data_IF_088819157401
#
_entry.id   IF_088819157401
#
_cell.length_a   1.000
_cell.length_b   1.000
_cell.length_c   1.000
_cell.angle_alpha   90.00
_cell.angle_beta   90.00
_cell.angle_gamma   90.00
#
_symmetry.space_group_name_H-M   'P 1'
#
loop_
_entity.id
_entity.type
_entity.pdbx_description
1 polymer ?
#
# COMPACT_ATOMS: atom_id res chain seq x y z
N UNK A 1 -0.65 6.10 -27.21
CA UNK A 1 0.76 6.29 -26.86
C UNK A 1 1.07 7.10 -26.23
N UNK A 2 1.07 6.75 -24.70
CA UNK A 2 1.31 7.98 -23.54
C UNK A 2 2.65 8.02 -23.04
N UNK A 3 3.77 8.99 -23.44
CA UNK A 3 4.53 9.11 -23.01
C UNK A 3 4.14 10.01 -21.89
N UNK A 4 4.57 9.09 -20.28
CA UNK A 4 4.37 9.41 -19.30
C UNK A 4 5.73 10.27 -18.89
N UNK A 5 5.93 11.46 -18.91
CA UNK A 5 6.56 12.51 -18.62
C UNK A 5 7.68 12.18 -17.52
N UNK A 6 8.80 12.72 -17.60
CA UNK A 6 9.58 12.51 -16.44
C UNK A 6 9.43 12.81 -14.30
N UNK A 7 8.78 11.68 -13.93
CA UNK A 7 8.31 12.06 -12.72
C UNK A 7 8.86 11.90 -11.86
N UNK A 8 9.32 12.45 -10.78
CA UNK A 8 10.34 12.08 -9.58
C UNK A 8 9.38 12.02 -8.65
N UNK A 9 10.07 10.73 -7.59
CA UNK A 9 9.57 10.20 -6.51
C UNK A 9 10.10 10.16 -5.67
N UNK A 10 9.77 10.34 -4.36
CA UNK A 10 10.79 10.61 -3.52
C UNK A 10 9.90 9.95 -2.06
N UNK A 11 10.70 9.57 -0.59
CA UNK A 11 10.19 8.67 0.14
C UNK A 11 9.31 9.41 0.68
N UNK A 12 7.82 8.47 0.99
CA UNK A 12 6.67 9.07 1.55
C UNK A 12 5.73 9.21 0.03
N UNK A 13 6.53 9.31 -0.99
CA UNK A 13 5.31 9.70 -2.18
C UNK A 13 4.70 8.10 -2.41
N UNK A 14 3.55 8.23 -3.54
CA UNK A 14 2.79 7.27 -3.40
C UNK A 14 2.62 7.83 -5.21
N UNK A 15 2.83 6.86 -6.01
CA UNK A 15 2.33 6.51 -7.32
C UNK A 15 1.39 5.82 -7.81
N UNK A 16 0.41 5.93 -8.83
CA UNK A 16 -0.40 5.05 -9.28
C UNK A 16 -0.97 5.14 -10.42
N UNK A 17 -0.26 3.95 -11.62
CA UNK A 17 -0.87 4.22 -12.91
C UNK A 17 -1.78 3.03 -13.43
N UNK A 18 -2.85 3.11 -13.34
CA UNK A 18 -3.95 2.48 -14.38
C UNK A 18 -3.74 2.44 -15.75
N UNK A 19 -3.10 1.06 -16.34
CA UNK A 19 -2.58 1.12 -17.05
C UNK A 19 -3.41 0.74 -18.67
N UNK A 20 -4.80 0.45 -18.28
CA UNK A 20 -5.89 0.18 -19.23
C UNK A 20 -5.74 0.12 -20.35
N UNK A 21 -5.68 0.81 -21.39
CA UNK A 21 -5.29 -0.19 -22.83
C UNK A 21 -4.19 -0.02 -22.93
N UNK A 22 -3.23 0.45 -21.89
CA UNK A 22 -1.60 0.09 -21.95
C UNK A 22 -0.97 1.06 -21.75
N UNK A 23 0.46 1.19 -20.69
CA UNK A 23 1.28 1.85 -20.58
C UNK A 23 2.81 1.20 -20.65
N UNK A 24 4.05 2.21 -21.55
CA UNK A 24 5.32 1.95 -21.16
C UNK A 24 5.79 3.09 -20.27
N UNK A 25 6.61 2.65 -19.68
CA UNK A 25 7.24 3.02 -18.51
C UNK A 25 8.51 2.24 -18.10
N UNK A 26 10.08 3.43 -17.78
CA UNK A 26 11.12 3.11 -16.80
C UNK A 26 10.93 3.64 -15.75
N UNK A 27 11.72 3.20 -14.68
CA UNK A 27 12.06 3.63 -13.83
C UNK A 27 13.93 4.01 -13.59
N UNK A 28 14.15 4.68 -12.94
CA UNK A 28 15.69 4.98 -12.81
C UNK A 28 15.60 5.61 -11.49
N UNK A 29 16.66 4.59 -10.78
CA UNK A 29 17.62 5.85 -10.17
C UNK A 29 18.67 6.74 -10.10
N UNK A 30 18.65 7.82 -10.12
CA UNK A 30 19.16 8.60 -9.95
C UNK A 30 20.16 9.26 -9.29
N UNK A 31 20.24 8.85 -8.07
CA UNK A 31 21.09 9.50 -7.02
C UNK A 31 22.18 8.33 -7.15
N UNK A 32 23.07 8.60 -6.15
CA UNK A 32 24.14 7.66 -5.82
C UNK A 32 23.99 6.66 -4.75
N UNK A 33 22.67 6.74 -3.99
CA UNK A 33 22.09 6.28 -2.39
C UNK A 33 21.35 5.13 -3.21
N UNK A 34 21.63 3.83 -2.48
CA UNK A 34 20.36 2.59 -3.00
C UNK A 34 18.17 3.13 -2.50
N UNK A 35 18.14 2.87 -3.38
CA UNK A 35 16.27 3.06 -3.21
C UNK A 35 15.76 1.52 -2.97
N UNK A 36 14.67 1.55 -1.97
CA UNK A 36 13.69 0.55 -1.59
C UNK A 36 12.73 1.50 -1.80
N UNK A 37 12.08 0.39 -3.01
CA UNK A 37 10.63 0.66 -3.56
C UNK A 37 9.43 -0.28 -3.33
N UNK A 38 8.24 -0.24 -3.63
CA UNK A 38 7.37 -2.01 -4.16
C UNK A 38 6.44 -1.66 -4.82
N UNK A 39 6.75 -1.90 -5.50
CA UNK A 39 5.86 -1.97 -7.06
C UNK A 39 4.39 -3.14 -6.91
N UNK A 40 3.41 -2.86 -6.59
CA UNK A 40 2.07 -3.41 -6.48
C UNK A 40 1.01 -3.16 -7.59
N UNK A 41 0.99 -4.89 -7.84
CA UNK A 41 0.49 -4.90 -9.34
C UNK A 41 -1.41 -5.48 -8.49
N UNK A 42 -2.53 -4.53 -8.67
CA UNK A 42 -3.51 -5.17 -8.51
C UNK A 42 -4.69 -5.26 -10.19
N UNK A 43 -4.84 -6.07 -10.43
CA UNK A 43 -5.40 -6.40 -11.50
C UNK A 43 -7.23 -5.30 -11.30
N UNK A 44 -7.36 -4.28 -12.41
CA UNK A 44 -8.65 -3.77 -12.09
C UNK A 44 -10.10 -4.79 -12.94
N UNK A 45 -11.15 -3.98 -12.14
CA UNK A 45 -12.07 -4.83 -12.55
C UNK A 45 -12.87 -4.13 -14.32
N UNK A 46 -12.49 -3.49 -14.79
CA UNK A 46 -12.86 -2.71 -15.61
C UNK A 46 -11.56 -3.10 -16.72
N UNK A 47 -11.58 -2.97 -17.67
CA UNK A 47 -11.00 -3.34 -19.13
C UNK A 47 -11.13 -1.70 -20.07
N UNK A 48 -10.25 -1.75 -21.12
CA UNK A 48 -9.78 -0.86 -22.18
C UNK A 48 -10.30 0.33 -21.59
N UNK A 49 -10.21 0.56 -20.12
CA UNK A 49 -10.39 2.03 -19.98
C UNK A 49 -8.96 3.02 -20.50
N UNK A 50 -9.34 4.45 -20.53
CA UNK A 50 -8.18 5.26 -20.70
C UNK A 50 -7.22 4.99 -19.75
N UNK A 51 -6.07 5.44 -19.81
CA UNK A 51 -4.84 5.20 -19.19
C UNK A 51 -4.53 6.42 -18.12
N UNK A 52 -4.62 6.49 -16.19
CA UNK A 52 -4.09 7.38 -15.72
C UNK A 52 -3.12 7.54 -14.77
N UNK A 53 -2.96 8.36 -14.51
CA UNK A 53 -1.81 8.57 -13.71
C UNK A 53 -2.10 9.24 -12.29
N UNK A 54 -1.62 9.17 -11.15
CA UNK A 54 -1.89 9.61 -9.97
C UNK A 54 -0.51 9.87 -8.96
N UNK A 55 -0.11 11.04 -8.73
CA UNK A 55 0.91 11.07 -7.44
C UNK A 55 0.37 11.55 -6.41
N UNK A 56 0.67 10.97 -5.16
CA UNK A 56 0.83 12.10 -3.81
C UNK A 56 1.86 12.00 -3.14
N UNK A 57 1.58 12.73 -2.09
CA UNK A 57 2.51 12.43 -0.88
C UNK A 57 1.81 12.63 0.19
N UNK A 58 1.85 11.54 0.82
CA UNK A 58 1.47 10.96 2.29
C UNK A 58 2.50 10.21 3.03
N UNK A 59 2.91 10.62 3.96
CA UNK A 59 3.80 9.36 4.81
C UNK A 59 2.88 9.11 6.24
N UNK A 60 2.85 7.95 6.25
CA UNK A 60 2.35 7.73 7.73
C UNK A 60 3.08 7.57 8.73
N UNK A 61 4.28 8.02 8.80
CA UNK A 61 5.20 8.63 9.86
C UNK A 61 4.80 9.91 10.16
N UNK A 62 4.22 10.72 9.74
CA UNK A 62 3.74 11.89 10.10
C UNK A 62 2.75 12.05 10.79
N UNK A 63 1.88 11.12 10.57
CA UNK A 63 0.53 10.66 11.74
C UNK A 63 0.22 9.07 12.33
N UNK A 64 1.37 8.47 12.99
CA UNK A 64 1.81 7.46 13.49
C UNK A 64 0.71 6.62 14.19
N UNK A 65 0.17 5.47 14.44
CA UNK A 65 -0.78 4.85 14.77
C UNK A 65 -2.27 4.74 14.41
N UNK A 66 -2.09 4.97 12.95
CA UNK A 66 -3.56 5.07 12.48
C UNK A 66 -3.32 3.84 10.81
N UNK A 67 -4.43 3.83 10.53
CA UNK A 67 -4.48 3.23 9.03
C UNK A 67 -4.35 4.78 8.15
N UNK A 68 -3.90 4.84 7.37
CA UNK A 68 -4.11 5.63 6.25
C UNK A 68 -4.32 5.24 4.94
N UNK A 69 -5.64 5.73 4.51
CA UNK A 69 -6.28 5.01 3.09
C UNK A 69 -5.19 5.50 1.77
N UNK A 70 -4.68 4.79 1.30
CA UNK A 70 -3.54 5.12 0.34
C UNK A 70 -4.75 5.34 -1.19
N UNK A 71 -5.12 4.10 -1.45
CA UNK A 71 -5.94 3.60 -2.62
C UNK A 71 -6.87 3.01 -2.38
N UNK A 72 -8.09 3.30 -3.09
CA UNK A 72 -9.38 2.50 -2.75
C UNK A 72 -10.26 3.14 -4.35
N UNK A 73 -11.39 2.35 -3.96
CA UNK A 73 -12.50 2.95 -5.22
C UNK A 73 -13.50 3.49 -5.20
N UNK A 74 -13.45 4.47 -3.59
CA UNK A 74 -14.22 5.52 -3.02
C UNK A 74 -13.33 6.99 -3.50
N UNK A 75 -14.15 7.92 -3.27
CA UNK A 75 -13.13 9.20 -3.21
C UNK A 75 -12.87 10.00 -1.53
N UNK A 76 -12.99 8.89 -0.91
CA UNK A 76 -12.42 9.11 0.46
C UNK A 76 -11.05 8.73 0.40
N UNK A 77 -10.14 7.73 -0.93
CA UNK A 77 -8.81 7.04 -1.06
C UNK A 77 -8.00 8.24 -1.55
N UNK A 78 -7.03 8.61 -1.04
CA UNK A 78 -6.05 9.28 -1.36
C UNK A 78 -5.89 9.29 -2.95
N UNK A 79 -6.12 8.00 -3.38
CA UNK A 79 -5.96 7.66 -4.71
C UNK A 79 -7.03 7.28 -5.67
N UNK A 80 -7.43 7.26 -6.71
CA UNK A 80 -8.48 6.05 -6.97
C UNK A 80 -8.20 5.03 -7.95
N UNK A 81 -8.55 3.59 -7.27
CA UNK A 81 -8.01 2.09 -8.47
C UNK A 81 -9.41 1.94 -8.86
N UNK A 82 -9.17 1.32 -9.91
CA UNK A 82 -10.69 0.21 -10.98
C UNK A 82 -10.80 -0.70 -10.20
N UNK A 83 -10.51 -1.38 -8.87
CA UNK A 83 -11.06 -1.95 -8.24
C UNK A 83 -11.62 -1.95 -6.71
N UNK A 84 -12.81 -3.06 -6.38
CA UNK A 84 -13.27 -3.10 -5.04
C UNK A 84 -11.99 -3.53 -4.25
N UNK A 85 -11.27 -2.77 -3.72
CA UNK A 85 -9.88 -2.60 -3.61
C UNK A 85 -9.46 -1.84 -2.34
N UNK A 86 -9.21 -1.98 -1.14
CA UNK A 86 -8.51 -0.90 -0.25
C UNK A 86 -7.17 -1.33 -0.28
N UNK A 87 -5.93 0.04 0.01
CA UNK A 87 -4.39 -0.11 0.14
C UNK A 87 -4.35 0.85 1.10
N UNK A 88 -3.88 0.56 2.32
CA UNK A 88 -3.96 1.00 4.00
C UNK A 88 -2.16 1.16 4.07
N UNK A 89 -1.75 2.01 4.47
CA UNK A 89 -0.54 1.67 5.17
C UNK A 89 -0.63 2.69 6.56
N UNK A 90 0.18 2.35 7.01
CA UNK A 90 0.58 2.35 8.71
C UNK A 90 1.84 2.42 9.31
N UNK A 91 2.29 3.54 10.09
CA UNK A 91 3.44 3.56 11.09
C UNK A 91 3.33 2.83 12.13
N UNK A 92 3.56 2.16 12.99
CA UNK A 92 2.98 1.55 14.28
C UNK A 92 4.15 1.60 15.38
N UNK A 93 4.16 2.72 16.35
CA UNK A 93 5.29 2.70 17.46
C UNK A 93 5.31 1.08 18.36
N UNK A 94 6.30 0.81 18.79
CA UNK A 94 6.15 -0.19 19.71
C UNK A 94 5.33 -0.12 20.65
N UNK A 95 4.57 -1.22 21.04
CA UNK A 95 3.98 -1.65 21.89
C UNK A 95 2.09 -1.03 22.04
N UNK A 96 2.22 -0.67 20.57
CA UNK A 96 0.66 -0.35 20.35
C UNK A 96 -0.05 -1.48 19.62
N UNK A 97 -1.05 -1.34 19.32
CA UNK A 97 -2.16 -1.74 18.86
C UNK A 97 -2.66 -0.90 17.88
N UNK A 98 -2.82 -1.86 16.22
CA UNK A 98 -3.74 -0.94 15.80
C UNK A 98 -4.91 -2.30 14.94
N UNK A 99 -6.27 -2.18 15.09
CA UNK A 99 -7.50 -2.82 14.33
C UNK A 99 -7.63 -2.82 12.90
N UNK A 100 -7.47 -4.06 12.59
CA UNK A 100 -7.93 -4.53 11.42
C UNK A 100 -9.38 -4.43 11.28
N UNK A 101 -10.12 -3.73 10.69
CA UNK A 101 -11.62 -3.85 10.39
C UNK A 101 -12.04 -4.52 8.75
N UNK A 102 -11.90 -5.92 8.53
CA UNK A 102 -11.59 -6.54 7.10
C UNK A 102 -12.99 -5.96 6.97
N UNK A 103 -13.21 -5.62 5.75
CA UNK A 103 -14.81 -5.33 4.82
C UNK A 103 -14.68 -5.95 3.82
N UNK A 104 -13.69 -6.40 3.53
CA UNK A 104 -13.37 -7.96 1.96
C UNK A 104 -13.20 -9.02 2.45
N UNK A 105 -13.10 -10.11 1.79
CA UNK A 105 -12.66 -11.02 2.09
C UNK A 105 -11.32 -11.85 2.56
N UNK A 106 -10.58 -11.26 1.56
CA UNK A 106 -8.95 -11.54 1.68
C UNK A 106 -8.26 -10.35 2.11
N UNK A 107 -7.72 -10.13 3.20
CA UNK A 107 -6.35 -9.40 4.30
C UNK A 107 -5.41 -10.15 3.81
N UNK A 108 -4.58 -9.36 3.54
CA UNK A 108 -2.97 -9.63 3.37
C UNK A 108 -2.49 -8.16 3.72
N UNK A 109 -1.57 -8.54 4.93
CA UNK A 109 -0.52 -7.34 5.43
C UNK A 109 0.98 -7.88 5.07
N UNK A 110 1.77 -7.06 4.64
CA UNK A 110 2.66 -6.93 4.25
C UNK A 110 3.68 -5.98 5.38
N UNK A 111 4.55 -6.78 6.23
CA UNK A 111 5.35 -5.72 6.79
C UNK A 111 6.94 -4.80 6.51
N UNK A 112 6.80 -3.91 6.20
CA UNK A 112 8.22 -3.31 5.63
C UNK A 112 9.27 -3.07 6.29
N UNK A 113 8.73 -2.82 7.82
CA UNK A 113 9.83 -2.43 8.63
C UNK A 113 9.32 -3.04 10.09
N UNK A 114 9.96 -3.68 10.78
CA UNK A 114 10.27 -3.87 12.17
C UNK A 114 9.48 -5.33 12.20
N UNK A 115 8.92 -5.80 13.35
CA UNK A 115 7.93 -6.62 14.02
C UNK A 115 7.01 -6.42 14.67
N UNK A 116 5.80 -7.49 13.90
CA UNK A 116 4.61 -7.26 14.94
C UNK A 116 3.67 -8.37 14.71
N UNK A 117 3.28 -8.88 15.75
CA UNK A 117 2.03 -9.87 15.95
C UNK A 117 0.76 -9.87 15.62
N UNK A 118 0.41 -10.73 14.91
CA UNK A 118 -1.27 -11.18 14.10
C UNK A 118 -1.26 -12.36 14.67
N UNK A 119 -2.50 -12.66 15.31
CA UNK A 119 -3.59 -14.59 15.74
C UNK A 119 -2.05 -14.76 16.28
N UNK A 120 -1.39 -14.25 17.08
CA UNK A 120 -0.20 -15.48 17.78
C UNK A 120 1.17 -15.65 16.76
N UNK A 121 0.71 -14.55 15.81
CA UNK A 121 1.96 -15.52 14.85
C UNK A 121 2.71 -13.97 14.57
N UNK A 122 4.61 -13.91 14.97
CA UNK A 122 5.16 -13.12 14.52
C UNK A 122 5.47 -12.86 13.10
N UNK A 123 5.57 -11.97 12.35
CA UNK A 123 5.68 -11.11 11.30
C UNK A 123 6.99 -10.07 11.33
N UNK A 124 7.55 -10.08 10.88
CA UNK A 124 9.33 -9.33 10.47
C UNK A 124 9.05 -8.85 9.34
N UNK A 125 9.84 -8.29 9.22
CA UNK A 125 10.36 -6.78 8.08
C UNK A 125 10.20 -8.43 6.71
N UNK A 126 9.82 -7.83 5.41
CA UNK A 126 9.63 -9.03 4.58
C UNK A 126 9.17 -9.83 4.26
N UNK A 127 8.36 -10.20 5.38
CA UNK A 127 6.83 -11.18 5.73
C UNK A 127 5.61 -10.51 5.56
N UNK A 128 4.95 -11.79 5.13
CA UNK A 128 3.22 -11.01 4.70
C UNK A 128 2.64 -11.92 5.89
N UNK A 129 1.76 -11.65 6.06
CA UNK A 129 0.11 -13.01 6.70
C UNK A 129 -0.90 -12.44 5.76
N UNK A 130 -1.83 -13.33 5.43
CA UNK A 130 -2.75 -13.51 4.82
C UNK A 130 -4.14 -13.76 5.68
N UNK A 131 -5.07 -13.85 5.92
CA UNK A 131 -5.97 -13.72 7.33
C UNK A 131 -7.50 -13.14 6.35
N UNK A 132 -8.42 -13.75 6.98
CA UNK A 132 -10.22 -13.64 6.60
C UNK A 132 -11.07 -12.91 7.37
N UNK A 133 -10.07 -12.95 8.70
CA UNK A 133 -11.61 -11.83 9.91
C UNK A 133 -10.81 -11.10 10.05
N UNK A 134 -11.44 -10.05 11.16
CA UNK A 134 -11.34 -8.96 11.88
C UNK A 134 -10.22 -9.58 13.00
N UNK A 135 -9.17 -8.39 13.13
CA UNK A 135 -7.90 -9.12 13.66
C UNK A 135 -7.08 -7.63 14.20
N UNK A 136 -6.35 -7.93 15.64
CA UNK A 136 -5.44 -6.86 16.09
C UNK A 136 -4.17 -6.86 15.96
N UNK A 137 -3.51 -5.91 15.04
CA UNK A 137 -2.00 -5.93 15.25
C UNK A 137 -1.06 -5.57 16.34
N UNK A 138 -0.39 -5.96 16.69
CA UNK A 138 0.33 -5.71 18.14
C UNK A 138 2.29 -5.14 17.71
N UNK A 139 2.87 -4.07 17.47
CA UNK A 139 3.76 -3.86 17.45
C UNK A 139 4.75 -4.43 18.45
N UNK A 140 5.63 -5.03 18.39
CA UNK A 140 7.01 -5.61 18.88
C UNK A 140 8.44 -4.33 18.79
N UNK A 141 8.08 -3.67 17.98
CA UNK A 141 9.18 -2.73 17.38
C UNK A 141 8.52 -1.53 16.72
N UNK A 142 9.12 -0.35 16.59
CA UNK A 142 8.62 0.48 15.48
C UNK A 142 8.45 -0.01 14.51
N UNK A 143 7.28 -0.45 13.60
CA UNK A 143 6.98 -0.89 12.44
C UNK A 143 5.89 0.16 11.49
N UNK A 144 6.77 -0.11 9.97
CA UNK A 144 5.94 -0.21 8.90
C UNK A 144 5.59 -1.17 8.14
N UNK A 145 3.96 -1.20 7.21
CA UNK A 145 3.49 -2.24 6.83
C UNK A 145 2.36 -1.59 5.80
N UNK A 146 1.99 -2.13 4.73
CA UNK A 146 0.45 -2.02 3.85
C UNK A 146 -0.01 -3.11 4.26
N UNK A 147 -1.58 -2.73 4.16
CA UNK A 147 -2.59 -3.92 4.37
C UNK A 147 -3.16 -3.88 3.09
N UNK A 148 -3.70 -4.61 2.60
CA UNK A 148 -4.34 -4.93 1.11
C UNK A 148 -5.71 -5.59 1.74
N UNK A 149 -7.03 -4.83 1.49
CA UNK A 149 -8.23 -5.22 1.53
C UNK A 149 -8.83 -5.86 0.53
N UNK A 150 -9.01 -7.20 0.29
CA UNK A 150 -9.31 -7.80 -1.10
C UNK A 150 -10.72 -8.44 -1.38
N UNK A 151 -11.01 -8.16 -2.74
CA UNK A 151 -11.86 -9.10 -2.54
C UNK A 151 -12.03 -9.95 -3.18
N UNK A 152 -12.81 -11.18 -3.25
CA UNK A 152 -12.68 -12.55 -3.16
C UNK A 152 -12.59 -12.80 -4.68
#
# INVERSE_FOLDING_TARGET
EMCIRDRHITAGEWQLMSAGTGVAHSEFNNSDEPVHLFQIWIHPNVRDAEPTYQQIKLDPSEQPNQWHLIAGPNDNAAMHIRQNAEVKAAVLEAGKTLEIAATQKHNYVHVIKGQIMIENQIVKAGDALLFDEKTTIHALEDSEMIWFDLPA
#
